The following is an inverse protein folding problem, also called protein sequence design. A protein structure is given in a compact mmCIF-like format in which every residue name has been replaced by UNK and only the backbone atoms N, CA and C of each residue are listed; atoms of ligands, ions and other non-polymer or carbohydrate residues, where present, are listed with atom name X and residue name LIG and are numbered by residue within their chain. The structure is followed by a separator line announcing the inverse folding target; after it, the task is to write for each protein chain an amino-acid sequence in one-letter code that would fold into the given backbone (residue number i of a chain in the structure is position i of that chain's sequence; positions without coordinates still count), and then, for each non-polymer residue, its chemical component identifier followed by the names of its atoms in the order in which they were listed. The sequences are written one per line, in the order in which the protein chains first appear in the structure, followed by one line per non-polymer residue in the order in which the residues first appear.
data_IF_937433099284
#
_entry.id   IF_937433099284
#
_cell.length_a   1.000
_cell.length_b   1.000
_cell.length_c   1.000
_cell.angle_alpha   90.00
_cell.angle_beta   90.00
_cell.angle_gamma   90.00
#
_symmetry.space_group_name_H-M   'P 1'
#
loop_
_entity.id
_entity.type
_entity.pdbx_description
1 polymer ?
#
# COMPACT_ATOMS: atom_id res chain seq x y z
N UNK A 1 0.57 -23.23 22.70
CA UNK A 1 1.86 -22.76 22.13
C UNK A 1 2.40 -23.07 20.90
N UNK A 2 1.99 -22.03 19.65
CA UNK A 2 0.93 -20.61 19.70
C UNK A 2 0.26 -20.64 18.28
N UNK A 3 -0.74 -20.42 18.77
CA UNK A 3 -1.59 -20.10 17.23
C UNK A 3 -1.88 -18.44 17.51
N UNK A 4 -0.96 -17.84 16.79
CA UNK A 4 -0.42 -16.22 16.79
C UNK A 4 -0.07 -16.05 15.65
N UNK A 5 -0.63 -15.05 14.96
CA UNK A 5 -0.50 -14.27 13.94
C UNK A 5 -0.59 -14.67 12.07
N UNK A 6 -1.36 -15.86 11.48
CA UNK A 6 -1.50 -15.57 10.33
C UNK A 6 -2.55 -14.18 10.30
N UNK A 7 -2.03 -13.09 10.22
CA UNK A 7 -2.24 -12.05 9.76
C UNK A 7 -2.03 -11.74 7.72
N UNK A 8 -2.49 -12.42 7.19
CA UNK A 8 -2.13 -12.44 5.54
C UNK A 8 -1.61 -11.22 5.32
N UNK A 9 -0.50 -10.40 5.51
CA UNK A 9 0.10 -9.12 4.70
C UNK A 9 -0.54 -9.16 3.12
N UNK A 10 -1.19 -9.96 2.79
CA UNK A 10 -1.97 -9.68 1.44
C UNK A 10 -1.32 -8.69 0.74
N UNK A 11 -0.09 -8.66 0.10
CA UNK A 11 0.16 -7.41 -0.58
C UNK A 11 -0.58 -7.29 -2.15
N UNK A 12 -1.65 -7.01 -2.47
CA UNK A 12 -2.38 -7.05 -3.67
C UNK A 12 -1.72 -5.64 -4.66
N UNK A 13 -1.21 -5.17 -4.05
CA UNK A 13 -1.32 -3.65 -5.51
C UNK A 13 0.12 -3.18 -4.71
N UNK A 14 0.33 -2.70 -6.15
CA UNK A 14 1.76 -1.72 -6.04
C UNK A 14 1.47 -0.27 -6.88
N UNK A 15 2.21 0.56 -6.34
CA UNK A 15 2.13 1.79 -6.69
C UNK A 15 3.70 2.41 -7.20
N UNK A 16 3.45 2.78 -8.88
CA UNK A 16 4.27 3.50 -9.25
C UNK A 16 5.30 4.63 -8.64
N UNK A 17 6.37 4.90 -8.55
CA UNK A 17 7.28 5.97 -8.27
C UNK A 17 6.63 7.38 -8.81
N UNK A 18 6.48 7.24 -10.31
CA UNK A 18 6.06 8.62 -11.39
C UNK A 18 4.49 8.21 -10.98
N UNK A 19 3.79 7.22 -10.94
CA UNK A 19 2.01 7.57 -11.28
C UNK A 19 1.91 7.01 -10.54
N UNK A 20 1.06 7.75 -9.52
CA UNK A 20 0.40 7.95 -8.44
C UNK A 20 -0.31 6.66 -8.11
N UNK A 21 -1.33 5.92 -9.58
CA UNK A 21 -2.13 5.26 -8.84
C UNK A 21 -1.54 3.77 -8.93
N UNK A 22 -2.56 3.60 -7.38
CA UNK A 22 -2.20 1.74 -7.57
C UNK A 22 -2.48 0.84 -8.66
N UNK A 23 -1.95 0.08 -8.66
CA UNK A 23 -1.91 -1.23 -9.73
C UNK A 23 -2.07 -2.44 -9.24
N UNK A 24 -3.04 -3.92 -9.47
CA UNK A 24 -2.82 -5.21 -8.69
C UNK A 24 -1.24 -5.95 -9.03
N UNK A 25 -0.90 -6.65 -8.16
CA UNK A 25 -0.08 -7.31 -8.67
C UNK A 25 -0.16 -8.59 -8.91
N UNK A 26 0.41 -9.27 -10.12
CA UNK A 26 0.61 -10.70 -10.25
C UNK A 26 1.35 -11.43 -9.62
N UNK A 27 0.65 -12.40 -9.40
CA UNK A 27 0.83 -14.18 -8.89
C UNK A 27 2.66 -14.22 -8.19
N UNK A 28 2.62 -13.92 -9.73
CA UNK A 28 4.20 -14.50 -9.33
C UNK A 28 4.93 -12.98 -8.91
N UNK A 29 5.07 -12.19 -8.53
CA UNK A 29 5.61 -10.82 -7.74
C UNK A 29 5.11 -10.82 -6.66
N UNK A 30 3.83 -11.45 -6.20
CA UNK A 30 3.19 -11.33 -4.63
C UNK A 30 4.03 -12.41 -4.31
N UNK A 31 4.13 -13.77 -4.69
CA UNK A 31 5.00 -14.54 -4.09
C UNK A 31 6.60 -14.01 -3.81
N UNK A 32 7.44 -13.52 -5.09
CA UNK A 32 8.35 -12.80 -4.69
C UNK A 32 8.85 -11.90 -3.47
N UNK A 33 7.51 -10.97 -3.54
CA UNK A 33 7.48 -9.88 -2.26
C UNK A 33 7.03 -10.53 -1.18
N UNK A 34 6.15 -11.71 -1.45
CA UNK A 34 6.15 -12.28 0.02
C UNK A 34 7.31 -13.01 0.54
N UNK A 35 8.07 -14.15 0.09
CA UNK A 35 9.65 -14.39 0.20
C UNK A 35 10.68 -12.86 0.43
N UNK A 36 10.56 -12.29 -0.11
CA UNK A 36 11.32 -10.75 0.23
C UNK A 36 11.28 -10.28 1.80
N UNK A 37 9.63 -10.34 2.23
CA UNK A 37 9.15 -10.44 3.65
C UNK A 37 9.49 -10.91 4.42
N UNK A 38 9.58 -12.43 4.51
CA UNK A 38 9.88 -13.36 4.59
C UNK A 38 11.39 -13.76 5.26
N UNK A 39 12.05 -13.26 4.10
CA UNK A 39 13.82 -13.83 4.30
C UNK A 39 14.60 -12.35 4.49
N UNK A 40 14.14 -11.42 3.89
CA UNK A 40 14.42 -10.29 3.67
C UNK A 40 15.46 -10.13 2.63
N UNK A 41 15.53 -11.48 1.70
CA UNK A 41 16.70 -11.53 0.35
C UNK A 41 16.24 -11.09 -0.66
N UNK A 42 16.49 -10.42 -1.58
CA UNK A 42 16.13 -9.80 -2.88
C UNK A 42 15.97 -11.34 -4.15
N UNK A 43 14.60 -10.77 -4.44
CA UNK A 43 14.65 -12.00 -5.50
C UNK A 43 14.29 -11.24 -6.58
N UNK A 44 14.57 -12.22 -7.80
CA UNK A 44 14.79 -12.08 -8.98
C UNK A 44 14.48 -12.50 -10.32
N UNK A 45 13.45 -11.98 -10.84
CA UNK A 45 12.30 -13.01 -12.06
C UNK A 45 12.73 -12.34 -13.13
N UNK A 46 13.30 -13.76 -13.95
CA UNK A 46 13.68 -12.83 -15.25
C UNK A 46 12.66 -13.70 -16.31
N UNK A 47 11.73 -12.67 -16.87
CA UNK A 47 11.06 -12.93 -17.95
C UNK A 47 12.16 -12.37 -19.08
N UNK A 48 11.47 -13.07 -20.16
CA UNK A 48 12.18 -13.12 -21.79
C UNK A 48 11.95 -12.04 -22.58
N UNK A 49 11.29 -11.06 -21.90
CA UNK A 49 10.91 -9.41 -22.31
C UNK A 49 11.65 -8.61 -21.07
N UNK A 50 12.41 -8.69 -20.17
CA UNK A 50 12.97 -7.77 -18.86
C UNK A 50 12.76 -8.56 -17.75
N UNK A 51 13.53 -8.29 -16.77
CA UNK A 51 13.80 -8.49 -15.23
C UNK A 51 13.12 -7.98 -14.41
N UNK A 52 12.32 -8.50 -13.17
CA UNK A 52 11.94 -7.67 -12.19
C UNK A 52 13.31 -8.29 -10.88
N UNK A 53 13.28 -7.21 -10.28
CA UNK A 53 14.03 -6.95 -8.84
C UNK A 53 12.64 -6.29 -7.62
N UNK A 54 12.79 -7.67 -6.68
CA UNK A 54 12.26 -7.10 -5.63
C UNK A 54 12.81 -7.08 -4.45
N UNK A 55 13.18 -6.17 -3.72
CA UNK A 55 14.09 -5.92 -2.79
C UNK A 55 13.14 -5.19 -1.59
N UNK A 56 14.15 -5.30 -0.55
CA UNK A 56 13.04 -5.01 0.84
C UNK A 56 14.21 -3.43 1.10
N UNK A 57 13.41 -2.22 1.44
CA UNK A 57 14.02 -0.73 2.06
C UNK A 57 13.58 -0.48 3.42
N UNK A 58 13.95 0.38 3.32
CA UNK A 58 13.31 0.52 5.23
C UNK A 58 12.44 1.32 5.10
N UNK A 59 11.74 1.52 3.54
CA UNK A 59 9.87 2.18 3.39
C UNK A 59 9.58 0.92 3.47
N UNK A 60 9.75 -0.21 3.29
CA UNK A 60 8.83 -1.75 2.75
C UNK A 60 9.69 -2.35 1.88
N UNK A 61 8.77 -2.79 0.85
CA UNK A 61 9.61 -3.33 -0.36
C UNK A 61 9.15 -2.86 -2.05
N UNK A 62 10.04 -2.47 -2.46
CA UNK A 62 10.63 -1.75 -4.15
C UNK A 62 10.56 -3.21 -4.91
N UNK A 63 10.30 -2.94 -5.82
CA UNK A 63 10.01 -3.34 -7.81
C UNK A 63 10.60 -2.84 -8.33
N UNK A 64 11.79 -3.12 -9.01
CA UNK A 64 12.44 -2.76 -9.92
C UNK A 64 12.13 -3.08 -11.21
N UNK A 65 11.65 -2.65 -12.38
CA UNK A 65 11.61 -3.13 -13.81
C UNK A 65 12.21 -2.99 -14.72
N UNK A 66 13.88 -3.40 -15.03
CA UNK A 66 15.01 -3.42 -15.58
C UNK A 66 14.40 -3.11 -17.01
N UNK A 67 13.42 -3.36 -17.94
CA UNK A 67 13.08 -3.53 -19.25
C UNK A 67 12.50 -1.74 -19.67
N UNK A 68 11.84 -1.70 -18.33
CA UNK A 68 11.35 -0.01 -18.60
C UNK A 68 11.60 0.91 -17.78
N UNK A 69 12.68 0.90 -17.08
CA UNK A 69 13.33 1.81 -15.76
C UNK A 69 12.03 2.48 -15.40
N UNK A 70 11.31 1.38 -14.67
CA UNK A 70 10.34 1.62 -13.35
C UNK A 70 10.74 1.39 -12.20
N UNK A 71 10.34 2.17 -11.38
CA UNK A 71 10.21 1.55 -9.95
C UNK A 71 8.74 1.52 -9.47
N UNK A 72 8.46 0.68 -8.67
CA UNK A 72 7.45 0.36 -7.27
C UNK A 72 7.70 0.29 -6.00
N UNK A 73 6.67 0.57 -5.46
CA UNK A 73 6.36 0.49 -3.63
C UNK A 73 5.12 -0.80 -3.66
N UNK A 74 5.61 -1.67 -3.12
CA UNK A 74 4.57 -2.08 -2.37
C UNK A 74 3.72 -1.44 -1.22
N UNK A 75 2.15 -1.34 -1.44
CA UNK A 75 1.56 -0.68 -0.71
C UNK A 75 1.66 -1.79 0.67
N UNK A 76 1.82 -1.52 2.34
CA UNK A 76 1.14 -2.31 3.15
C UNK A 76 0.45 -1.08 3.56
N UNK A 77 -0.61 -1.80 4.95
CA UNK A 77 -1.46 -1.12 6.02
C UNK A 77 -0.22 -0.38 6.45
N UNK A 78 0.80 -0.64 6.97
CA UNK A 78 1.58 -0.40 7.77
C UNK A 78 2.62 1.20 7.21
N UNK A 79 3.07 0.87 5.86
CA UNK A 79 3.29 1.85 5.12
C UNK A 79 2.58 3.26 5.17
N UNK A 80 1.05 2.67 4.88
CA UNK A 80 0.05 3.45 4.39
C UNK A 80 -0.20 4.36 5.69
N UNK A 81 -0.43 3.82 6.71
CA UNK A 81 -0.86 4.14 8.08
C UNK A 81 0.82 5.41 8.44
N UNK A 82 1.66 4.91 8.49
CA UNK A 82 2.94 5.72 8.40
C UNK A 82 2.92 6.90 8.05
N UNK A 83 2.66 6.84 6.35
CA UNK A 83 2.93 7.90 5.54
C UNK A 83 1.97 8.86 5.14
N UNK A 84 0.58 8.54 5.75
CA UNK A 84 -0.25 9.55 6.06
C UNK A 84 -0.81 9.58 7.45
N UNK A 85 0.16 9.70 8.74
CA UNK A 85 -0.49 9.52 9.79
C UNK A 85 -1.26 10.67 10.40
N UNK A 86 -0.90 12.08 9.49
CA UNK A 86 -1.78 13.04 9.73
C UNK A 86 -2.98 13.11 9.42
N UNK A 87 -2.99 12.35 8.65
CA UNK A 87 -4.32 12.98 7.67
C UNK A 87 -5.54 11.43 8.32
N UNK A 88 -4.91 10.62 8.61
CA UNK A 88 -5.32 9.48 9.19
C UNK A 88 -5.99 9.89 10.90
N UNK A 89 -4.98 10.73 11.45
CA UNK A 89 -5.17 11.20 12.73
C UNK A 89 -6.84 12.30 12.64
N UNK A 90 -6.63 13.15 11.95
CA UNK A 90 -7.63 14.01 11.34
C UNK A 90 -8.84 13.59 11.15
N UNK A 91 -8.93 12.51 10.35
CA UNK A 91 -10.30 11.39 10.31
C UNK A 91 -10.45 10.93 11.04
N UNK A 92 -9.81 10.43 12.28
CA UNK A 92 -10.00 9.65 13.71
C UNK A 92 -10.77 10.83 14.51
N UNK A 93 -10.09 12.14 14.52
CA UNK A 93 -10.77 12.89 15.11
C UNK A 93 -12.74 13.57 14.98
N UNK A 94 -12.22 13.69 13.23
CA UNK A 94 -13.98 14.09 12.40
C UNK A 94 -14.59 12.89 12.15
N UNK A 95 -14.07 11.52 12.21
CA UNK A 95 -15.20 10.32 11.90
C UNK A 95 -15.03 10.08 10.62
N UNK A 96 -16.13 10.61 10.17
CA UNK A 96 -16.49 10.56 8.30
C UNK A 96 -15.90 12.16 7.73
N UNK A 97 -15.07 11.74 6.77
CA UNK A 97 -14.51 12.80 6.20
C UNK A 97 -14.82 13.14 4.96
N UNK A 98 -15.56 13.78 4.00
CA UNK A 98 -15.58 14.11 2.60
C UNK A 98 -14.00 14.64 1.76
N UNK A 99 -14.10 13.81 0.66
CA UNK A 99 -13.10 13.97 -0.33
C UNK A 99 -12.35 15.70 -0.56
N UNK A 100 -13.58 16.62 -0.49
CA UNK A 100 -13.29 18.25 -0.38
C UNK A 100 -12.47 18.85 0.76
N UNK A 101 -13.08 18.38 1.86
CA UNK A 101 -12.31 18.41 3.43
C UNK A 101 -10.83 17.62 3.36
N UNK A 102 -10.84 17.06 3.17
CA UNK A 102 -9.22 16.10 3.29
C UNK A 102 -8.60 17.03 1.56
N UNK A 103 -8.64 17.60 0.66
CA UNK A 103 -8.16 18.24 0.07
C UNK A 103 -7.85 19.72 0.34
N UNK A 104 -9.19 20.20 0.96
CA UNK A 104 -8.84 21.14 1.86
C UNK A 104 -7.68 21.67 2.35
N UNK A 105 -7.50 20.56 3.41
CA UNK A 105 -6.27 20.57 4.64
C UNK A 105 -5.17 19.63 4.00
N UNK A 106 -4.95 19.22 3.06
CA UNK A 106 -3.74 18.25 2.97
C UNK A 106 -3.70 18.43 1.12
N UNK A 107 -4.48 19.06 0.45
CA UNK A 107 -4.22 18.90 -0.84
C UNK A 107 -3.98 17.80 -1.69
N UNK A 108 -3.19 17.41 -2.43
CA UNK A 108 -2.70 16.42 -3.24
C UNK A 108 -2.73 15.20 -2.46
N UNK A 109 -2.24 15.28 -1.47
CA UNK A 109 -1.90 14.62 -0.35
C UNK A 109 -3.09 13.37 -0.13
N UNK A 110 -4.18 14.31 0.17
CA UNK A 110 -5.71 13.23 0.02
C UNK A 110 -6.16 12.80 -0.91
N UNK A 111 -5.64 12.73 -2.33
CA UNK A 111 -6.15 12.01 -3.21
C UNK A 111 -5.45 10.94 -3.23
N UNK A 112 -4.01 11.13 -2.79
CA UNK A 112 -2.85 9.85 -2.76
C UNK A 112 -3.02 8.78 -2.09
N UNK A 113 -3.46 9.50 -0.69
CA UNK A 113 -4.12 8.70 0.52
C UNK A 113 -5.48 8.17 0.21
N UNK A 114 -6.48 8.59 -0.58
CA UNK A 114 -7.79 8.38 -0.48
C UNK A 114 -7.49 6.45 -1.82
N UNK A 115 -6.54 7.20 -2.83
CA UNK A 115 -6.42 5.68 -3.33
C UNK A 115 -5.47 4.59 -2.52
N UNK A 116 -4.16 4.98 -1.30
CA UNK A 116 -3.76 4.25 -1.34
C UNK A 116 -4.57 3.19 -0.41
N UNK A 117 -5.55 4.54 0.71
CA UNK A 117 -6.10 3.78 1.98
C UNK A 117 -7.24 3.23 1.42
N UNK A 118 -8.04 2.99 0.08
CA UNK A 118 -8.85 2.20 -0.29
C UNK A 118 -8.85 1.08 -1.05
N UNK A 119 -7.54 0.74 -1.17
CA UNK A 119 -6.72 -0.68 -1.73
C UNK A 119 -6.50 -1.52 -0.94
N UNK A 120 -5.71 -0.70 0.32
CA UNK A 120 -5.39 -0.84 1.57
C UNK A 120 -6.11 -1.73 2.55
N UNK A 121 -7.73 -0.98 2.59
CA UNK A 121 -8.54 -1.40 2.97
C UNK A 121 -8.44 -0.99 4.59
N UNK A 122 -8.01 0.37 4.63
CA UNK A 122 -7.44 1.07 5.62
C UNK A 122 -9.20 2.06 5.67
N UNK A 123 -9.66 2.47 5.28
CA UNK A 123 -10.90 3.53 4.69
C UNK A 123 -11.90 2.56 3.78
N UNK A 124 -13.12 2.91 4.31
CA UNK A 124 -14.31 2.77 3.22
C UNK A 124 -15.35 3.84 3.14
N UNK A 125 -16.16 3.66 1.62
CA UNK A 125 -16.70 4.95 1.33
C UNK A 125 -17.53 4.75 2.18
N UNK A 126 -18.65 5.82 2.14
CA UNK A 126 -19.64 6.07 2.52
C UNK A 126 -20.38 6.68 1.62
N UNK A 127 -21.59 7.13 1.76
CA UNK A 127 -22.37 8.21 0.99
C UNK A 127 -22.41 9.71 1.50
N UNK A 128 -21.45 9.72 2.22
CA UNK A 128 -20.66 11.42 3.01
C UNK A 128 -19.37 11.57 3.44
N UNK A 129 -19.25 10.84 2.75
CA UNK A 129 -17.37 10.87 2.26
C UNK A 129 -16.95 9.43 2.54
N UNK A 130 -15.49 9.74 3.34
CA UNK A 130 -14.63 8.28 3.69
C UNK A 130 -14.59 8.45 5.42
N UNK A 131 -14.30 6.81 5.44
CA UNK A 131 -14.36 6.53 7.32
C UNK A 131 -13.17 5.37 7.50
N UNK A 132 -12.57 6.21 8.15
CA UNK A 132 -11.34 4.81 8.75
C UNK A 132 -12.53 3.45 9.46
N UNK A 133 -11.75 2.24 8.82
CA UNK A 133 -12.14 1.07 8.85
C UNK A 133 -11.74 0.97 10.47
N UNK A 134 -12.43 0.45 11.97
CA UNK A 134 -11.95 0.22 12.70
C UNK A 134 -11.38 -1.26 12.99
N UNK A 135 -10.05 -0.99 13.22
CA UNK A 135 -9.51 -2.65 13.29
C UNK A 135 -10.25 -2.57 14.96
N UNK A 136 -10.93 -4.18 15.03
CA UNK A 136 -11.21 -4.79 15.86
C UNK A 136 -12.69 -4.56 16.45
N UNK A 137 -13.65 -5.33 15.61
CA UNK A 137 -14.69 -6.35 16.07
C UNK A 137 -15.32 -7.43 14.83
N UNK A 138 -14.51 -8.67 14.98
CA UNK A 138 -14.92 -9.78 14.64
C UNK A 138 -13.87 -10.89 14.90
#
# INVERSE_FOLDING_TARGET
MSEELMFGRVVEYVQHSFYKKPFPLGSELKNAVEKVMETGEAQVIDKGWGQYIVESTERGIRIKVRAHVATFEVLTKDYVREKYKDIIEFMREKGTVSRKELRKKFFLLADEFIEAAKVTGIVRSTSRGYRLVEEGRS
#
